data_IF_394497681045
#
_entry.id   IF_394497681045
#
_cell.length_a   1.000
_cell.length_b   1.000
_cell.length_c   1.000
_cell.angle_alpha   90.00
_cell.angle_beta   90.00
_cell.angle_gamma   90.00
#
_symmetry.space_group_name_H-M   'P 1'
#
loop_
_entity.id
_entity.type
_entity.pdbx_description
1 polymer ?
#
# COMPACT_ATOMS: atom_id res chain seq x y z
N UNK A 1 15.52 25.76 28.21
CA UNK A 1 16.40 24.86 28.80
C UNK A 1 16.24 23.57 27.91
N UNK A 2 17.15 22.83 27.75
CA UNK A 2 16.80 21.25 26.59
C UNK A 2 17.12 20.37 27.43
N UNK A 3 16.88 19.25 27.12
CA UNK A 3 16.72 17.57 27.09
C UNK A 3 15.82 16.60 28.19
N UNK A 4 15.35 15.70 27.47
CA UNK A 4 16.09 14.56 26.81
C UNK A 4 15.25 13.86 26.34
N UNK A 5 15.49 13.20 25.01
CA UNK A 5 14.60 12.07 24.65
C UNK A 5 14.88 10.51 25.06
N UNK A 6 14.30 10.06 25.48
CA UNK A 6 14.16 8.68 25.53
C UNK A 6 14.38 7.84 24.09
N UNK A 7 15.01 7.44 23.49
CA UNK A 7 15.00 6.87 22.33
C UNK A 7 14.61 5.12 22.97
N UNK A 8 13.22 4.76 22.72
CA UNK A 8 13.05 3.31 22.67
C UNK A 8 14.34 2.34 21.64
N UNK A 9 15.38 1.72 22.19
CA UNK A 9 15.94 1.20 21.71
C UNK A 9 15.54 -0.22 20.96
N UNK A 10 15.25 -0.27 19.87
CA UNK A 10 14.64 -1.03 18.78
C UNK A 10 15.73 -2.04 19.28
N UNK A 11 15.52 -3.19 19.64
CA UNK A 11 15.95 -4.99 20.27
C UNK A 11 16.02 -5.49 18.57
N UNK A 12 17.41 -5.88 18.16
CA UNK A 12 17.80 -6.11 16.97
C UNK A 12 17.04 -7.51 16.60
N UNK A 13 16.68 -8.00 16.01
CA UNK A 13 16.08 -9.12 15.61
C UNK A 13 16.86 -10.17 16.02
N UNK A 14 16.68 -11.10 16.77
CA UNK A 14 17.22 -12.95 17.36
C UNK A 14 17.60 -13.45 16.00
N UNK A 15 18.79 -13.47 15.40
CA UNK A 15 19.55 -14.15 14.42
C UNK A 15 19.46 -15.82 14.68
N UNK A 16 18.56 -16.46 14.52
CA UNK A 16 18.38 -17.71 14.58
C UNK A 16 19.20 -18.40 13.44
N UNK A 17 20.34 -18.97 14.15
CA UNK A 17 21.30 -20.42 12.94
C UNK A 17 20.97 -21.30 12.73
N UNK A 18 20.44 -21.23 11.99
CA UNK A 18 19.67 -22.88 11.06
C UNK A 18 20.58 -23.41 10.57
N UNK A 19 21.74 -24.06 11.06
CA UNK A 19 22.75 -24.51 10.25
C UNK A 19 22.19 -25.40 9.51
N UNK A 20 21.52 -26.04 7.83
CA UNK A 20 21.16 -27.30 7.34
C UNK A 20 22.26 -26.89 6.26
N UNK A 21 22.91 -27.68 5.55
CA UNK A 21 23.76 -28.06 4.14
C UNK A 21 22.46 -27.94 3.07
N UNK A 22 23.33 -27.12 2.14
CA UNK A 22 22.69 -26.90 0.78
C UNK A 22 22.11 -28.98 0.14
N UNK A 23 20.91 -28.83 -0.41
CA UNK A 23 20.17 -29.76 -1.39
C UNK A 23 19.07 -29.10 -1.90
N UNK A 24 18.43 -28.70 -2.55
CA UNK A 24 17.45 -27.84 -3.06
C UNK A 24 17.16 -26.42 -3.29
N UNK A 25 17.96 -25.52 -3.69
CA UNK A 25 18.45 -24.02 -3.37
C UNK A 25 16.78 -23.27 -4.05
N UNK A 26 16.22 -23.87 -4.56
CA UNK A 26 15.30 -23.26 -5.88
C UNK A 26 14.13 -22.86 -5.32
N UNK A 27 13.29 -24.64 -4.52
CA UNK A 27 12.26 -24.42 -3.91
C UNK A 27 12.14 -23.32 -2.44
N UNK A 28 13.44 -23.81 -1.48
CA UNK A 28 13.18 -22.80 -0.04
C UNK A 28 13.83 -21.46 -0.54
N UNK A 29 14.60 -21.05 -1.25
CA UNK A 29 14.51 -19.68 -1.87
C UNK A 29 12.99 -19.22 -2.31
N UNK A 30 12.08 -19.92 -3.10
CA UNK A 30 10.89 -19.73 -3.55
C UNK A 30 10.17 -19.84 -2.46
N UNK A 31 9.88 -20.34 -1.33
CA UNK A 31 9.04 -20.44 -0.34
C UNK A 31 9.38 -19.04 0.89
N UNK A 32 10.68 -18.79 0.78
CA UNK A 32 11.50 -17.70 1.42
C UNK A 32 11.18 -16.25 0.78
N UNK A 33 10.93 -16.44 -0.30
CA UNK A 33 10.59 -15.51 -1.21
C UNK A 33 8.81 -14.99 -1.59
N UNK A 34 8.28 -16.21 -1.39
CA UNK A 34 6.77 -16.42 -0.83
C UNK A 34 6.37 -15.25 0.13
N UNK A 35 7.21 -16.12 1.89
CA UNK A 35 6.50 -15.54 3.14
C UNK A 35 7.21 -14.12 3.28
N UNK A 36 8.47 -13.80 2.90
CA UNK A 36 8.88 -12.38 3.09
C UNK A 36 8.36 -11.46 2.06
N UNK A 37 8.13 -11.95 1.00
CA UNK A 37 6.93 -11.61 0.31
C UNK A 37 5.54 -11.11 0.71
N UNK A 38 5.11 -11.96 1.16
CA UNK A 38 3.55 -11.71 1.71
C UNK A 38 3.90 -10.99 2.57
N UNK A 39 4.61 -11.12 4.17
CA UNK A 39 4.91 -10.15 4.98
C UNK A 39 5.18 -8.84 4.52
N UNK A 40 6.10 -8.72 3.53
CA UNK A 40 6.31 -6.99 3.36
C UNK A 40 5.32 -6.67 2.35
N UNK A 41 4.15 -7.60 1.85
CA UNK A 41 3.07 -7.14 1.19
C UNK A 41 1.50 -6.94 2.25
N UNK A 42 1.86 -7.17 3.05
CA UNK A 42 0.92 -7.11 4.48
C UNK A 42 0.81 -5.66 5.15
N UNK A 43 2.13 -4.78 4.94
CA UNK A 43 2.16 -4.12 5.99
C UNK A 43 1.86 -2.68 5.20
N UNK A 44 1.14 -2.27 4.22
CA UNK A 44 0.82 -0.46 3.82
C UNK A 44 -0.17 -0.63 3.48
N UNK A 45 -0.60 0.59 4.57
CA UNK A 45 -1.61 1.16 5.38
C UNK A 45 -2.61 1.74 3.99
N UNK A 46 -3.55 1.75 4.39
CA UNK A 46 -4.64 2.22 3.48
C UNK A 46 -5.44 2.75 4.56
N UNK A 47 -6.30 3.43 3.99
CA UNK A 47 -7.88 4.04 4.10
C UNK A 47 -8.78 4.00 2.96
N UNK A 48 -10.10 3.51 3.24
CA UNK A 48 -11.00 3.41 2.54
C UNK A 48 -12.27 5.06 2.91
N UNK A 49 -11.74 5.90 1.86
CA UNK A 49 -12.00 7.58 2.04
C UNK A 49 -13.49 7.42 1.25
N UNK A 50 -14.01 8.54 1.68
CA UNK A 50 -15.45 9.11 1.22
C UNK A 50 -14.67 10.31 0.28
N UNK A 51 -14.73 10.70 -1.16
CA UNK A 51 -14.21 12.03 -1.73
C UNK A 51 -16.07 12.85 -2.04
N UNK A 52 -16.16 13.73 -1.61
CA UNK A 52 -17.07 14.52 -2.18
C UNK A 52 -17.20 14.51 -3.99
N UNK A 53 -18.48 13.89 -4.10
CA UNK A 53 -19.52 13.94 -5.84
C UNK A 53 -18.74 12.62 -6.09
N UNK A 54 -18.07 11.71 -5.21
CA UNK A 54 -17.77 10.36 -5.67
C UNK A 54 -18.92 9.47 -5.05
N UNK A 55 -19.87 8.37 -5.84
CA UNK A 55 -21.13 7.60 -5.50
C UNK A 55 -20.38 6.57 -4.37
N UNK A 56 -18.89 6.12 -4.87
CA UNK A 56 -18.35 4.97 -3.95
C UNK A 56 -17.16 5.43 -3.17
N UNK A 57 -16.60 4.67 -2.54
CA UNK A 57 -15.18 5.15 -1.37
C UNK A 57 -14.15 4.61 -2.26
N UNK A 58 -13.56 5.64 -2.50
CA UNK A 58 -11.72 5.12 -2.89
C UNK A 58 -10.68 4.76 -1.91
N UNK A 59 -9.88 4.28 -2.47
CA UNK A 59 -8.82 3.81 -1.54
C UNK A 59 -7.31 4.71 -1.65
N UNK A 60 -7.31 5.31 -0.41
CA UNK A 60 -6.19 5.74 0.03
C UNK A 60 -4.77 5.28 0.47
N UNK A 61 -3.75 5.32 -0.17
CA UNK A 61 -2.11 4.85 -0.12
C UNK A 61 -1.74 5.98 -0.27
N UNK A 62 -0.15 5.97 0.58
CA UNK A 62 0.45 7.04 0.91
C UNK A 62 0.24 8.67 0.33
N UNK A 63 -1.26 9.07 0.12
CA UNK A 63 -2.12 10.52 -0.12
C UNK A 63 -2.09 10.25 -1.51
N UNK A 64 -1.65 8.78 -2.15
CA UNK A 64 -2.29 8.62 -3.67
C UNK A 64 -3.83 7.97 -3.53
N UNK A 65 -4.97 8.38 -4.40
CA UNK A 65 -6.11 7.98 -4.94
C UNK A 65 -6.48 6.54 -5.47
N UNK A 66 -6.83 5.75 -5.01
CA UNK A 66 -7.02 4.39 -6.12
C UNK A 66 -8.79 3.86 -6.21
N UNK A 67 -9.43 3.79 -7.79
CA UNK A 67 -10.50 4.10 -8.01
C UNK A 67 -10.27 2.60 -8.29
N UNK A 68 -11.70 1.96 -8.63
CA UNK A 68 -12.34 0.85 -9.12
C UNK A 68 -12.85 1.18 -10.74
N UNK A 69 -11.75 0.74 -11.74
CA UNK A 69 -11.90 1.18 -12.95
C UNK A 69 -12.90 -0.06 -13.30
N UNK A 70 -12.87 -1.57 -13.17
CA UNK A 70 -12.88 -2.51 -13.65
C UNK A 70 -14.60 -3.06 -12.65
N UNK A 71 -15.14 -3.64 -13.38
CA UNK A 71 -16.49 -4.68 -12.81
C UNK A 71 -15.79 -5.48 -11.67
N UNK A 72 -14.77 -6.22 -11.87
CA UNK A 72 -14.10 -6.85 -10.95
C UNK A 72 -13.40 -5.69 -9.41
N UNK A 73 -14.24 -6.09 -8.36
CA UNK A 73 -14.22 -5.13 -7.14
C UNK A 73 -12.73 -4.96 -6.29
N UNK A 74 -12.21 -6.13 -6.86
CA UNK A 74 -10.77 -6.31 -6.24
C UNK A 74 -9.75 -5.72 -6.69
N UNK A 75 -9.57 -5.13 -8.02
CA UNK A 75 -8.68 -4.28 -9.02
C UNK A 75 -9.35 -2.93 -8.67
N UNK A 76 -8.24 -2.35 -8.15
CA UNK A 76 -8.08 -0.87 -7.52
C UNK A 76 -7.05 -0.04 -8.79
N UNK A 77 -7.00 0.82 -9.37
CA UNK A 77 -5.90 1.35 -10.18
C UNK A 77 -6.25 3.01 -9.57
N UNK A 78 -4.70 3.35 -9.74
CA UNK A 78 -4.29 5.30 -9.18
C UNK A 78 -5.85 5.55 -10.14
N UNK A 79 -6.51 6.62 -9.15
CA UNK A 79 -7.58 7.60 -10.08
C UNK A 79 -6.92 8.13 -11.43
N UNK A 80 -5.83 8.68 -11.43
CA UNK A 80 -5.00 9.87 -12.31
C UNK A 80 -4.54 8.62 -13.49
N UNK A 81 -4.84 7.03 -13.35
CA UNK A 81 -4.41 6.07 -14.38
C UNK A 81 -4.72 7.05 -16.08
N UNK A 82 -5.84 7.08 -16.02
CA UNK A 82 -6.79 8.20 -17.44
C UNK A 82 -6.24 9.49 -17.60
N UNK A 83 -6.12 10.35 -16.63
CA UNK A 83 -5.27 11.82 -16.65
C UNK A 83 -4.04 12.23 -16.37
N UNK A 84 -3.32 11.40 -16.10
CA UNK A 84 -1.93 11.40 -16.13
C UNK A 84 -0.96 10.14 -16.53
N UNK A 85 0.18 10.65 -17.90
CA UNK A 85 0.45 9.22 -18.33
C UNK A 85 0.23 8.11 -17.93
N UNK A 86 -0.65 7.64 -18.08
CA UNK A 86 -1.33 6.35 -17.60
C UNK A 86 -0.58 5.58 -16.68
N UNK A 87 -0.89 6.21 -15.72
CA UNK A 87 -0.24 6.03 -14.25
C UNK A 87 -0.17 4.49 -13.99
N UNK A 88 1.29 3.49 -13.72
CA UNK A 88 0.91 2.45 -13.99
C UNK A 88 0.36 0.95 -12.26
N UNK A 89 0.36 2.45 -11.66
CA UNK A 89 0.24 2.39 -9.96
C UNK A 89 -1.55 1.27 -9.64
N UNK A 90 -1.64 0.48 -9.40
CA UNK A 90 -2.48 -0.31 -8.86
C UNK A 90 -2.18 -1.64 -7.75
N UNK A 91 -2.98 -1.86 -7.16
CA UNK A 91 -3.63 -2.37 -5.68
C UNK A 91 -4.81 -3.62 -5.89
N UNK A 92 -4.29 -5.03 -5.69
CA UNK A 92 -5.29 -6.53 -6.02
C UNK A 92 -5.12 -6.77 -4.55
N UNK A 93 -6.47 -6.92 -3.78
CA UNK A 93 -7.44 -7.37 -2.62
C UNK A 93 -7.24 -9.06 -3.15
N UNK A 94 -7.93 -10.22 -2.34
CA UNK A 94 -8.39 -10.98 -2.54
C UNK A 94 -9.98 -11.23 -2.23
N UNK A 95 -10.47 -12.34 -1.91
CA UNK A 95 -12.14 -12.54 -1.57
C UNK A 95 -12.68 -12.18 -0.24
N UNK A 96 -11.27 -11.83 0.64
CA UNK A 96 -11.16 -11.96 2.12
C UNK A 96 -11.27 -10.12 2.37
N UNK A 97 -10.74 -9.63 1.54
CA UNK A 97 -10.30 -7.83 1.41
C UNK A 97 -8.87 -8.04 2.12
N UNK A 98 -8.21 -8.84 2.19
CA UNK A 98 -6.89 -8.39 2.25
C UNK A 98 -5.73 -8.15 0.98
N UNK A 99 -5.18 -7.97 0.99
CA UNK A 99 -3.86 -6.94 -0.04
C UNK A 99 -3.19 -7.75 -0.37
N UNK A 100 -3.28 -8.27 -1.38
CA UNK A 100 -2.40 -9.74 -2.28
C UNK A 100 -1.51 -8.93 -2.99
N UNK A 101 -1.54 -7.75 -3.56
CA UNK A 101 -0.22 -7.26 -4.54
C UNK A 101 -0.72 -5.82 -4.31
N UNK A 102 0.33 -4.95 -4.51
CA UNK A 102 0.46 -3.36 -5.13
C UNK A 102 1.47 -3.20 -6.05
N UNK A 103 1.59 -2.37 -6.77
CA UNK A 103 2.41 -1.47 -7.09
C UNK A 103 2.18 -0.17 -6.98
N UNK A 104 2.96 0.48 -6.67
CA UNK A 104 2.84 1.96 -5.77
C UNK A 104 3.85 2.63 -6.41
N UNK A 105 4.65 2.16 -7.42
CA UNK A 105 5.34 3.21 -8.76
C UNK A 105 4.22 4.29 -9.24
N UNK A 106 3.96 5.73 -9.15
CA UNK A 106 3.97 6.82 -9.78
C UNK A 106 4.86 7.55 -10.29
N UNK A 107 4.57 7.61 -11.76
CA UNK A 107 4.96 8.66 -12.62
C UNK A 107 4.46 10.19 -12.27
N UNK A 108 3.61 10.60 -11.22
CA UNK A 108 3.23 12.02 -11.33
C UNK A 108 2.71 12.20 -9.52
N UNK A 109 3.07 14.07 -9.11
CA UNK A 109 2.50 14.32 -8.09
C UNK A 109 1.70 13.44 -6.90
N UNK A 110 1.13 13.31 -6.05
CA UNK A 110 0.13 13.46 -5.08
C UNK A 110 -1.06 14.26 -5.31
N UNK A 111 -2.28 14.20 -5.60
CA UNK A 111 -3.37 14.85 -5.48
C UNK A 111 -3.59 15.49 -4.08
N UNK A 112 -4.04 17.07 -4.25
CA UNK A 112 -4.04 17.87 -2.98
C UNK A 112 -5.48 17.61 -2.58
N UNK A 113 -5.77 16.83 -1.43
CA UNK A 113 -7.07 16.26 -0.90
C UNK A 113 -7.18 17.06 0.48
N UNK A 114 -8.18 18.25 0.93
CA UNK A 114 -8.46 18.20 1.74
C UNK A 114 -9.65 17.88 2.60
N UNK A 115 -9.52 17.00 4.27
CA UNK A 115 -10.26 16.31 5.22
C UNK A 115 -11.25 17.50 5.80
N UNK A 116 -12.36 17.13 5.70
CA UNK A 116 -13.07 18.11 6.16
C UNK A 116 -13.78 17.89 7.66
N UNK A 117 -14.39 18.05 8.44
CA UNK A 117 -14.85 17.53 9.77
C UNK A 117 -15.77 16.79 9.94
N UNK A 118 -16.60 16.43 8.76
CA UNK A 118 -17.91 15.51 8.82
C UNK A 118 -16.98 14.11 8.13
N UNK A 119 -15.67 13.97 8.11
CA UNK A 119 -14.77 12.96 7.18
C UNK A 119 -14.59 12.58 5.77
N UNK A 120 -15.05 13.52 5.07
CA UNK A 120 -15.59 13.71 3.48
C UNK A 120 -14.46 14.70 3.28
N UNK A 121 -13.82 13.89 2.26
CA UNK A 121 -12.26 14.46 1.52
C UNK A 121 -13.12 15.51 -0.05
N UNK A 122 -12.36 16.82 0.19
CA UNK A 122 -12.43 17.39 -1.27
C UNK A 122 -11.33 17.20 -2.31
N UNK A 123 -11.10 16.89 -3.04
CA UNK A 123 -10.22 17.30 -3.62
C UNK A 123 -9.89 18.52 -4.33
N UNK A 124 -9.03 18.86 -4.63
CA UNK A 124 -8.43 20.43 -4.83
C UNK A 124 -7.95 20.44 -6.12
N UNK A 125 -8.74 20.57 -7.23
CA UNK A 125 -7.57 21.36 -8.43
C UNK A 125 -6.31 22.23 -8.66
N UNK A 126 -4.73 21.99 -8.48
CA UNK A 126 -4.39 23.29 -8.70
C UNK A 126 -4.53 24.00 -10.22
#
# INVERSE_FOLDING_TARGET
>A
MFHGNRKRLAEKPKSYNLGYNCTDDDEHLKYLRTIYFTDAILDVPFEFIKVAMKKKPILLINKFTFAQTTNDRRYWHCSSKFSQDKCPARVRFDSNGQMVFHSLVHGHPPPMLFKQMNGVYIRISS
#
